data_IF_428935496539
#
_entry.id   IF_428935496539
#
_cell.length_a   1.000
_cell.length_b   1.000
_cell.length_c   1.000
_cell.angle_alpha   90.00
_cell.angle_beta   90.00
_cell.angle_gamma   90.00
#
_symmetry.space_group_name_H-M   'P 1'
#
loop_
_entity.id
_entity.type
_entity.pdbx_description
1 polymer ?
#
# COMPACT_ATOMS: atom_id res chain seq x y z
N UNK A 1 -4.75 -12.28 6.55
CA UNK A 1 -3.19 -12.18 6.53
C UNK A 1 -2.70 -11.12 7.20
N UNK A 2 -1.59 -11.04 7.94
CA UNK A 2 -0.73 -10.30 8.43
C UNK A 2 -0.21 -8.79 7.07
N UNK A 3 -0.64 -7.86 7.41
CA UNK A 3 -0.03 -6.48 6.54
C UNK A 3 1.21 -6.34 6.28
N UNK A 4 2.31 -6.86 7.30
CA UNK A 4 3.63 -6.87 7.42
C UNK A 4 3.98 -7.64 6.24
N UNK A 5 3.34 -8.71 6.16
CA UNK A 5 3.85 -9.70 4.89
C UNK A 5 3.48 -9.56 3.72
N UNK A 6 2.28 -8.80 3.74
CA UNK A 6 2.19 -8.51 2.48
C UNK A 6 2.53 -6.51 1.69
N UNK A 7 3.02 -5.74 2.51
CA UNK A 7 3.86 -5.09 2.45
C UNK A 7 5.00 -5.71 1.96
N UNK A 8 5.84 -6.37 2.21
CA UNK A 8 7.03 -7.22 1.72
C UNK A 8 7.02 -7.63 0.31
N UNK A 9 5.67 -8.19 0.17
CA UNK A 9 5.24 -9.02 -1.23
C UNK A 9 5.69 -7.52 -2.54
N UNK A 10 4.75 -6.84 -1.70
CA UNK A 10 4.50 -5.19 -2.49
C UNK A 10 5.83 -4.55 -3.05
N UNK A 11 6.61 -4.53 -1.88
CA UNK A 11 8.03 -4.48 -2.17
C UNK A 11 8.56 -5.14 -3.37
N UNK A 12 8.36 -6.50 -3.14
CA UNK A 12 9.23 -7.35 -3.90
C UNK A 12 8.80 -7.03 -5.69
N UNK A 13 7.05 -6.80 -5.56
CA UNK A 13 6.58 -6.83 -7.16
C UNK A 13 7.68 -5.40 -7.24
N UNK A 14 7.57 -4.24 -6.95
CA UNK A 14 8.07 -2.67 -7.13
C UNK A 14 9.37 -3.13 -7.67
N UNK A 15 10.50 -3.65 -7.42
CA UNK A 15 11.70 -4.39 -7.75
C UNK A 15 11.57 -5.19 -9.02
N UNK A 16 10.43 -6.22 -8.94
CA UNK A 16 10.41 -6.83 -10.09
C UNK A 16 10.61 -6.13 -11.73
N UNK A 17 10.79 -6.65 -12.49
CA UNK A 17 10.78 -5.93 -13.72
C UNK A 17 10.08 -6.94 -14.76
N UNK A 18 10.66 -8.87 -14.44
CA UNK A 18 10.39 -9.73 -15.08
C UNK A 18 8.45 -9.73 -15.06
N UNK A 19 7.95 -10.34 -15.97
CA UNK A 19 6.32 -10.00 -16.05
C UNK A 19 5.81 -11.66 -15.46
N UNK A 20 6.95 -12.28 -15.89
CA UNK A 20 6.81 -14.13 -15.42
C UNK A 20 6.67 -13.93 -13.81
N UNK A 21 7.66 -13.50 -13.55
CA UNK A 21 8.09 -13.22 -12.38
C UNK A 21 7.14 -12.47 -11.08
N UNK A 22 6.43 -11.49 -11.60
CA UNK A 22 5.86 -11.05 -11.03
C UNK A 22 4.79 -11.79 -11.24
N UNK A 23 3.75 -12.65 -12.23
CA UNK A 23 3.27 -13.61 -11.86
C UNK A 23 3.17 -14.99 -10.63
N UNK A 24 4.53 -15.14 -10.49
CA UNK A 24 4.67 -16.45 -10.10
C UNK A 24 4.41 -15.61 -8.35
N UNK A 25 4.98 -14.48 -8.28
CA UNK A 25 4.82 -13.80 -7.12
C UNK A 25 3.48 -14.03 -6.46
N UNK A 26 2.68 -13.47 -7.44
CA UNK A 26 1.09 -13.22 -7.50
C UNK A 26 0.90 -14.73 -7.07
N UNK A 27 0.98 -15.52 -8.27
CA UNK A 27 0.37 -16.86 -7.79
C UNK A 27 0.54 -17.62 -6.37
N UNK A 28 1.98 -17.21 -5.88
CA UNK A 28 1.74 -17.87 -4.58
C UNK A 28 1.35 -16.81 -3.53
N UNK A 29 1.16 -15.67 -3.53
CA UNK A 29 0.68 -15.02 -2.31
C UNK A 29 -0.54 -14.90 -2.48
N UNK A 30 -1.89 -15.90 -3.86
CA UNK A 30 -3.27 -15.89 -3.99
C UNK A 30 -3.57 -17.42 -3.19
N UNK A 31 -1.89 -18.42 -3.59
CA UNK A 31 -2.01 -19.38 -3.71
C UNK A 31 -2.44 -19.86 -1.46
N UNK A 32 -1.70 -18.87 -0.77
CA UNK A 32 -1.54 -19.10 0.67
C UNK A 32 -2.22 -17.81 1.25
N UNK A 33 -3.32 -17.15 0.26
CA UNK A 33 -4.33 -16.14 1.30
C UNK A 33 -5.69 -17.14 1.27
N UNK A 34 -6.30 -16.34 2.21
CA UNK A 34 -7.86 -17.21 2.63
C UNK A 34 -8.88 -16.26 1.50
N UNK A 35 -10.25 -16.44 1.57
CA UNK A 35 -10.86 -16.17 0.90
C UNK A 35 -11.38 -14.44 0.76
N UNK A 36 -10.94 -14.29 2.19
CA UNK A 36 -11.44 -12.64 2.62
C UNK A 36 -10.47 -11.77 2.27
N UNK A 37 -9.13 -12.39 2.52
CA UNK A 37 -8.09 -11.64 2.01
C UNK A 37 -7.90 -11.39 0.53
N UNK A 38 -7.95 -12.41 -0.56
CA UNK A 38 -7.84 -12.56 -1.59
C UNK A 38 -8.92 -11.11 -2.25
N UNK A 39 -9.89 -10.44 -1.32
CA UNK A 39 -10.78 -9.44 -1.98
C UNK A 39 -9.54 -7.97 -1.81
N UNK A 40 -9.37 -8.07 -0.54
CA UNK A 40 -8.63 -6.93 -0.24
C UNK A 40 -7.48 -6.99 -0.94
N UNK A 41 -6.64 -8.12 -1.08
CA UNK A 41 -5.26 -8.03 -1.82
C UNK A 41 -5.61 -7.83 -3.67
N UNK A 42 -6.69 -7.94 -3.91
CA UNK A 42 -6.81 -7.97 -5.22
C UNK A 42 -6.92 -6.08 -5.21
N UNK A 43 -7.90 -5.74 -4.51
CA UNK A 43 -8.12 -4.20 -4.46
C UNK A 43 -6.51 -3.34 -3.99
N UNK A 44 -6.15 -3.64 -3.27
CA UNK A 44 -4.73 -2.82 -2.91
C UNK A 44 -3.63 -3.23 -3.95
N UNK A 45 -3.59 -4.42 -4.96
CA UNK A 45 -2.85 -4.56 -6.14
C UNK A 45 -3.34 -3.52 -7.22
N UNK A 46 -4.46 -3.39 -7.32
CA UNK A 46 -5.02 -2.34 -7.81
C UNK A 46 -5.41 -0.89 -7.28
N UNK A 47 -4.52 -0.43 -6.04
CA UNK A 47 -3.99 1.03 -5.81
C UNK A 47 -5.85 1.11 -5.03
N UNK A 48 -6.75 0.59 -4.91
CA UNK A 48 -8.04 0.62 -4.26
C UNK A 48 -8.12 -0.10 -3.35
N UNK A 49 -9.38 0.69 -2.41
CA UNK A 49 -9.34 -0.15 -1.49
C UNK A 49 -11.01 -0.72 -1.58
N UNK A 50 -11.77 -0.86 -2.87
CA UNK A 50 -12.41 -0.89 -2.98
C UNK A 50 -13.11 -1.25 -4.61
N UNK A 51 -14.29 -2.00 -4.84
CA UNK A 51 -14.99 -1.91 -6.07
C UNK A 51 -15.19 -0.86 -6.33
N UNK A 52 -14.96 -0.56 -7.64
CA UNK A 52 -15.06 1.20 -8.53
C UNK A 52 -16.86 1.28 -8.31
N UNK A 53 -17.63 0.52 -8.41
CA UNK A 53 -18.97 0.76 -8.11
C UNK A 53 -19.80 0.82 -6.78
N UNK A 54 -19.04 0.48 -5.97
CA UNK A 54 -19.48 0.71 -4.63
C UNK A 54 -19.40 2.38 -3.76
N UNK A 55 -19.05 2.99 -4.80
CA UNK A 55 -18.73 4.67 -4.64
C UNK A 55 -18.20 4.96 -3.20
N UNK A 56 -17.18 3.58 -2.73
CA UNK A 56 -16.48 4.32 -1.16
C UNK A 56 -15.73 4.76 -1.86
N UNK A 57 -15.69 6.33 -0.54
CA UNK A 57 -14.41 6.64 -0.62
C UNK A 57 -13.78 7.03 0.39
N UNK A 58 -12.66 6.80 0.89
CA UNK A 58 -11.58 6.98 1.82
C UNK A 58 -11.61 8.24 2.92
N UNK A 59 -12.08 9.15 2.22
CA UNK A 59 -11.86 10.70 2.45
C UNK A 59 -10.79 11.35 3.03
N UNK A 60 -9.84 10.84 2.95
CA UNK A 60 -8.10 11.06 3.76
C UNK A 60 -7.90 11.82 2.55
N UNK A 61 -7.51 13.31 2.44
CA UNK A 61 -6.43 13.76 1.52
C UNK A 61 -5.00 13.76 1.93
N UNK A 62 -3.74 14.36 1.05
CA UNK A 62 -2.76 14.71 1.43
C UNK A 62 -2.59 15.17 2.57
N UNK A 63 -2.38 16.48 3.46
CA UNK A 63 -3.23 17.11 3.93
C UNK A 63 -3.17 16.37 5.43
N UNK A 64 -4.41 15.27 4.91
CA UNK A 64 -4.89 14.39 6.78
C UNK A 64 -3.93 13.73 6.62
N UNK A 65 -3.66 13.05 5.80
CA UNK A 65 -2.58 11.75 5.65
C UNK A 65 -1.13 12.24 6.65
N UNK A 66 -0.71 13.88 6.09
CA UNK A 66 0.78 14.11 6.27
C UNK A 66 0.42 14.29 8.29
N UNK A 67 -0.83 14.76 8.24
CA UNK A 67 -0.86 15.12 9.89
C UNK A 67 -1.30 13.44 10.97
N UNK A 68 -1.90 12.46 9.86
CA UNK A 68 -1.98 11.65 10.73
C UNK A 68 -0.67 10.78 10.98
N UNK A 69 0.50 11.14 9.72
CA UNK A 69 2.04 10.16 9.92
C UNK A 69 2.66 11.26 10.85
N UNK A 70 2.56 12.64 10.93
CA UNK A 70 3.23 13.78 11.97
C UNK A 70 2.76 12.69 13.21
N UNK A 71 1.29 12.39 13.49
CA UNK A 71 1.14 11.82 14.68
C UNK A 71 1.63 10.75 15.01
N UNK A 72 1.77 9.82 13.98
CA UNK A 72 1.68 8.16 14.90
C UNK A 72 3.58 8.30 14.80
N UNK A 73 4.20 9.48 14.00
CA UNK A 73 5.74 9.22 13.99
C UNK A 73 6.36 9.83 15.52
N UNK A 74 5.64 11.15 15.94
CA UNK A 74 5.93 12.34 16.44
C UNK A 74 7.11 13.02 15.85
N UNK A 75 7.31 13.05 14.48
CA UNK A 75 8.31 14.01 13.67
C UNK A 75 7.81 14.63 13.48
N UNK A 76 8.15 16.03 13.40
CA UNK A 76 7.95 17.17 12.61
C UNK A 76 7.43 17.33 11.35
N UNK A 77 6.20 18.36 10.77
CA UNK A 77 5.54 18.33 9.57
C UNK A 77 7.05 18.21 8.64
N UNK A 78 8.10 19.50 8.82
CA UNK A 78 8.95 19.51 7.63
C UNK A 78 9.79 18.60 7.18
N UNK A 79 10.19 17.23 8.58
CA UNK A 79 10.41 16.06 7.82
C UNK A 79 9.87 15.22 6.96
N UNK A 80 8.12 15.66 7.92
CA UNK A 80 7.41 14.12 6.87
C UNK A 80 7.71 15.20 5.14
N UNK A 81 7.02 16.39 4.94
CA UNK A 81 7.21 17.00 4.31
C UNK A 81 8.59 16.72 2.48
N UNK A 82 9.54 16.75 3.24
CA UNK A 82 10.71 16.09 2.55
C UNK A 82 10.77 14.71 2.15
N UNK A 83 10.06 13.96 2.95
CA UNK A 83 9.62 12.32 2.00
C UNK A 83 8.60 12.13 1.57
N UNK A 84 8.01 13.33 1.53
CA UNK A 84 6.97 13.16 -0.18
C UNK A 84 7.47 13.53 -1.22
N UNK A 85 7.10 12.48 -1.92
CA UNK A 85 7.71 12.72 -3.41
C UNK A 85 6.17 12.94 -4.21
N UNK A 86 6.15 14.49 -4.06
CA UNK A 86 4.46 14.93 -4.62
C UNK A 86 3.68 14.79 -3.42
N UNK A 87 2.84 13.78 -4.16
CA UNK A 87 1.69 13.34 -3.48
C UNK A 87 1.73 11.98 -2.59
N UNK A 88 2.76 11.07 -3.03
CA UNK A 88 3.28 9.84 -2.67
C UNK A 88 4.53 10.01 -1.23
N UNK A 89 3.85 9.35 -0.59
CA UNK A 89 4.50 9.25 0.89
C UNK A 89 5.52 7.93 0.44
N UNK A 90 6.51 8.33 0.68
CA UNK A 90 8.17 7.21 0.86
C UNK A 90 8.36 6.96 2.08
N UNK A 91 7.61 5.17 2.67
CA UNK A 91 7.68 4.87 4.13
C UNK A 91 9.12 4.30 4.29
N UNK A 92 9.67 4.05 3.65
CA UNK A 92 10.88 3.58 3.47
C UNK A 92 12.02 4.03 4.90
N UNK A 93 11.85 5.37 5.24
CA UNK A 93 12.04 5.80 6.51
C UNK A 93 11.79 6.63 7.66
N UNK A 94 10.35 6.15 7.67
CA UNK A 94 9.66 7.05 8.94
C UNK A 94 9.56 6.50 10.10
#
# INVERSE_FOLDING_TARGET
MDYSKLSKIFEQLEQTTSRNEMIEILADLYSQSTEEDISIITYFLAGSIAADYKDIKLGIGSEMAKSAITLATGKDESTIEKKMLGDVFVTYDL
#
